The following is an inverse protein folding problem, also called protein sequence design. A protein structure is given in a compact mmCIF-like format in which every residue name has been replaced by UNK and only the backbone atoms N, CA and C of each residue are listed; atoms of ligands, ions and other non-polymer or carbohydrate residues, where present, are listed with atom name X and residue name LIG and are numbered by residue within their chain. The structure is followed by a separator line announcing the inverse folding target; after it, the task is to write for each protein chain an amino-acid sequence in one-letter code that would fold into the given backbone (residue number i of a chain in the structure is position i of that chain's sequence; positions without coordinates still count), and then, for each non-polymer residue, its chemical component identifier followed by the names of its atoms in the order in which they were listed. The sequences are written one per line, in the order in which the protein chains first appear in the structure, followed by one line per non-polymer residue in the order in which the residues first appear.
data_IF_736941695273
#
_entry.id   IF_736941695273
#
_cell.length_a   1.000
_cell.length_b   1.000
_cell.length_c   1.000
_cell.angle_alpha   90.00
_cell.angle_beta   90.00
_cell.angle_gamma   90.00
#
_symmetry.space_group_name_H-M   'P 1'
#
loop_
_entity.id
_entity.type
_entity.pdbx_description
1 polymer ?
#
# COMPACT_ATOMS: atom_id res chain seq x y z
N UNK A 1 -18.67 33.85 37.64
CA UNK A 1 -17.37 33.33 38.09
C UNK A 1 -17.70 32.07 36.17
N UNK A 2 -16.75 32.75 35.75
CA UNK A 2 -16.55 32.14 33.84
C UNK A 2 -15.90 30.93 33.82
N UNK A 3 -16.51 30.12 33.66
CA UNK A 3 -15.83 28.74 32.98
C UNK A 3 -14.62 28.93 31.89
N UNK A 4 -13.03 28.80 31.88
CA UNK A 4 -12.54 28.91 30.94
C UNK A 4 -12.22 27.28 30.41
N UNK A 5 -12.92 26.65 29.99
CA UNK A 5 -12.10 25.52 29.29
C UNK A 5 -13.21 24.95 28.50
N UNK A 6 -13.24 26.06 27.46
CA UNK A 6 -14.16 25.73 25.92
C UNK A 6 -12.65 26.32 25.04
N UNK A 7 -11.82 26.26 25.19
CA UNK A 7 -10.78 26.91 24.39
C UNK A 7 -10.85 25.79 23.15
N UNK A 8 -11.80 26.32 21.85
CA UNK A 8 -11.98 26.34 20.61
C UNK A 8 -10.48 25.91 20.16
N UNK A 9 -10.60 24.48 19.92
CA UNK A 9 -9.19 23.52 19.06
C UNK A 9 -9.79 24.25 17.91
N UNK A 10 -9.37 25.20 17.17
CA UNK A 10 -9.19 26.59 16.28
C UNK A 10 -8.15 26.82 15.72
N UNK A 11 -7.47 25.84 15.19
CA UNK A 11 -6.03 25.78 14.83
C UNK A 11 -5.56 24.47 14.34
N UNK A 12 -6.31 23.31 13.89
CA UNK A 12 -6.24 22.08 13.13
C UNK A 12 -7.17 22.82 11.52
N UNK A 13 -6.37 22.78 10.89
CA UNK A 13 -6.43 22.98 9.29
C UNK A 13 -6.44 22.10 8.58
N UNK A 14 -7.70 21.20 8.64
CA UNK A 14 -7.89 20.25 8.17
C UNK A 14 -7.69 19.72 6.42
N UNK A 15 -7.78 20.69 5.94
CA UNK A 15 -7.40 20.71 4.32
C UNK A 15 -6.06 20.91 4.13
N UNK A 16 -5.26 21.53 5.35
CA UNK A 16 -4.00 21.54 5.16
C UNK A 16 -3.32 20.51 5.51
N UNK A 17 -3.78 19.58 6.25
CA UNK A 17 -3.33 18.22 6.81
C UNK A 17 -3.74 17.02 5.47
N UNK A 18 -4.58 17.36 4.88
CA UNK A 18 -5.11 16.08 4.21
C UNK A 18 -4.21 16.27 2.97
N UNK A 19 -3.96 18.08 2.44
CA UNK A 19 -2.68 18.33 1.90
C UNK A 19 -1.52 17.34 1.44
N UNK A 20 -0.94 17.68 2.90
CA UNK A 20 0.37 17.35 3.63
C UNK A 20 -0.26 15.65 3.29
N UNK A 21 -0.33 14.94 3.64
CA UNK A 21 -1.02 13.73 3.55
C UNK A 21 -1.02 13.13 2.18
N UNK A 22 -1.27 13.90 1.13
CA UNK A 22 -1.68 13.34 -0.20
C UNK A 22 -0.32 13.57 -0.48
N UNK A 23 0.27 14.89 -0.44
CA UNK A 23 2.19 15.11 -0.59
C UNK A 23 2.63 13.75 -0.51
N UNK A 24 2.92 13.14 0.89
CA UNK A 24 3.65 12.03 1.16
C UNK A 24 3.03 10.68 0.52
N UNK A 25 1.76 10.39 0.29
CA UNK A 25 1.52 9.81 -0.75
C UNK A 25 1.96 9.43 -2.32
N UNK A 26 2.14 10.81 -2.40
CA UNK A 26 2.14 11.08 -3.91
C UNK A 26 3.58 10.72 -3.86
N UNK A 27 4.90 10.99 -2.66
CA UNK A 27 6.53 11.04 -2.93
C UNK A 27 6.48 9.68 -2.43
N UNK A 28 5.52 8.77 -1.95
CA UNK A 28 5.90 7.31 -1.76
C UNK A 28 5.57 6.69 -3.23
N UNK A 29 4.54 7.24 -4.12
CA UNK A 29 4.41 6.14 -5.10
C UNK A 29 5.71 6.67 -6.25
N UNK A 30 6.26 8.31 -5.93
CA UNK A 30 7.38 8.04 -7.07
C UNK A 30 8.32 7.28 -6.77
N UNK A 31 8.42 7.13 -5.74
CA UNK A 31 9.97 6.28 -4.83
C UNK A 31 9.65 4.95 -5.29
N UNK A 32 8.27 4.44 -4.70
CA UNK A 32 7.95 3.18 -5.39
C UNK A 32 8.35 2.84 -6.92
N UNK A 33 7.66 3.56 -7.82
CA UNK A 33 7.71 3.59 -9.20
C UNK A 33 9.56 3.30 -9.86
N UNK A 34 10.15 4.40 -8.77
CA UNK A 34 11.59 4.51 -8.94
C UNK A 34 12.07 2.80 -8.97
N UNK A 35 11.94 2.26 -7.58
CA UNK A 35 12.44 0.83 -6.99
C UNK A 35 12.08 -0.20 -8.13
N UNK A 36 10.04 0.16 -8.50
CA UNK A 36 9.69 -1.02 -9.38
C UNK A 36 10.62 -0.47 -11.11
N UNK A 37 10.81 0.16 -11.85
CA UNK A 37 11.94 0.42 -12.67
C UNK A 37 13.27 -0.27 -11.89
N UNK A 38 13.38 -0.60 -11.09
CA UNK A 38 15.02 -1.15 -10.99
C UNK A 38 14.82 -2.81 -10.36
N UNK A 39 13.55 -3.01 -10.32
CA UNK A 39 13.39 -4.29 -10.33
C UNK A 39 13.99 -5.32 -10.98
N UNK A 40 14.50 -6.76 -10.98
CA UNK A 40 15.52 -7.50 -11.45
C UNK A 40 15.25 -8.76 -11.16
N UNK A 41 15.02 -9.75 -12.61
CA UNK A 41 14.84 -10.94 -12.26
C UNK A 41 15.31 -11.56 -10.96
N UNK A 42 14.35 -11.97 -10.17
CA UNK A 42 14.89 -13.01 -9.21
C UNK A 42 14.94 -12.74 -7.79
N UNK A 43 14.39 -11.21 -7.58
CA UNK A 43 14.91 -10.24 -6.53
C UNK A 43 13.54 -9.61 -6.56
N UNK A 44 11.95 -10.28 -5.95
CA UNK A 44 10.76 -9.87 -5.18
C UNK A 44 11.33 -8.67 -4.65
N UNK A 45 9.89 -7.56 -4.88
CA UNK A 45 10.00 -6.20 -3.90
C UNK A 45 8.67 -6.32 -2.61
N UNK A 46 9.18 -6.39 -1.51
CA UNK A 46 7.93 -6.14 -0.47
C UNK A 46 7.61 -5.33 -0.08
N UNK A 47 6.57 -4.68 0.28
CA UNK A 47 6.62 -4.09 0.77
C UNK A 47 5.49 -4.26 2.02
N UNK A 48 5.48 -3.66 3.24
CA UNK A 48 4.55 -4.23 4.26
C UNK A 48 4.49 -2.67 5.21
N UNK A 49 3.23 -3.03 6.11
CA UNK A 49 2.91 -2.11 6.84
C UNK A 49 3.80 -2.46 8.55
N UNK A 50 4.85 -1.24 8.97
CA UNK A 50 5.51 -1.65 10.15
C UNK A 50 4.50 -1.69 11.15
N UNK A 51 3.55 -1.13 11.15
CA UNK A 51 2.27 -1.57 12.70
C UNK A 51 1.32 -2.63 12.27
N UNK A 52 1.84 -3.84 13.40
CA UNK A 52 0.65 -4.79 13.05
C UNK A 52 -0.62 -4.38 13.69
N UNK A 53 -1.30 -4.48 12.49
CA UNK A 53 -2.65 -3.75 12.70
C UNK A 53 -3.12 -4.11 14.12
N UNK A 54 -4.62 -3.58 14.37
CA UNK A 54 -5.34 -4.45 15.52
C UNK A 54 -5.44 -5.49 15.32
N UNK A 55 -5.51 -6.00 14.72
CA UNK A 55 -6.00 -7.28 13.74
C UNK A 55 -4.26 -8.43 14.28
N UNK A 56 -3.57 -7.87 14.19
CA UNK A 56 -2.29 -8.75 13.89
C UNK A 56 -1.25 -9.12 13.17
N UNK A 57 -2.28 -8.58 11.92
CA UNK A 57 -1.48 -8.68 10.37
C UNK A 57 -0.95 -7.56 9.76
N UNK A 58 -0.20 -8.07 8.95
CA UNK A 58 1.11 -7.22 8.48
C UNK A 58 0.21 -6.98 6.63
N UNK A 59 -0.10 -5.63 6.16
CA UNK A 59 -0.27 -5.33 5.18
C UNK A 59 1.16 -5.93 4.35
N UNK A 60 0.74 -6.50 3.13
CA UNK A 60 1.89 -7.44 2.66
C UNK A 60 1.55 -7.68 1.14
N UNK A 61 2.22 -6.84 0.53
CA UNK A 61 2.50 -6.80 -1.14
C UNK A 61 3.76 -7.62 -1.60
N UNK A 62 3.86 -7.79 -3.04
CA UNK A 62 5.08 -8.65 -3.47
C UNK A 62 4.67 -7.94 -4.70
N UNK A 63 6.08 -7.73 -5.20
CA UNK A 63 6.19 -7.18 -6.82
C UNK A 63 7.19 -7.95 -7.52
N UNK A 64 6.88 -8.77 -8.67
CA UNK A 64 7.89 -9.55 -9.36
C UNK A 64 7.74 -9.15 -10.90
N UNK A 65 9.31 -9.49 -11.17
CA UNK A 65 9.47 -9.39 -12.61
C UNK A 65 8.77 -10.62 -13.57
N UNK A 66 7.71 -10.29 -14.14
CA UNK A 66 7.28 -11.67 -15.11
C UNK A 66 8.09 -11.40 -16.58
N UNK A 67 8.50 -11.79 -17.26
CA UNK A 67 9.36 -12.17 -18.53
C UNK A 67 9.16 -10.46 -19.57
N UNK A 68 9.61 -10.51 -20.34
CA UNK A 68 9.56 -9.78 -21.38
C UNK A 68 9.07 -8.38 -20.50
N UNK A 69 10.01 -7.72 -20.03
CA UNK A 69 9.94 -6.48 -19.37
C UNK A 69 8.27 -6.21 -18.14
N UNK A 70 7.84 -7.51 -18.04
CA UNK A 70 6.60 -7.48 -17.66
C UNK A 70 6.60 -6.89 -15.71
N UNK A 71 5.61 -6.51 -14.94
CA UNK A 71 5.41 -6.62 -13.77
C UNK A 71 4.49 -7.37 -13.37
N UNK A 72 4.03 -8.14 -12.15
CA UNK A 72 2.92 -8.16 -11.13
C UNK A 72 3.34 -7.90 -9.83
N UNK A 73 1.84 -7.66 -9.40
CA UNK A 73 1.86 -7.48 -8.18
C UNK A 73 0.89 -8.40 -7.58
N UNK A 74 1.53 -8.75 -6.12
CA UNK A 74 0.88 -10.35 -5.81
C UNK A 74 0.56 -10.07 -4.16
N UNK A 75 -0.88 -10.44 -3.76
CA UNK A 75 -1.10 -10.08 -2.52
C UNK A 75 -1.65 -11.68 -2.08
N UNK A 76 -1.96 -11.70 -1.00
CA UNK A 76 -1.59 -13.62 -0.27
C UNK A 76 -3.05 -12.94 0.61
N UNK A 77 -4.26 -13.78 0.15
CA UNK A 77 -6.12 -13.32 0.46
C UNK A 77 -5.80 -13.57 2.21
N UNK A 78 -4.78 -14.21 2.93
CA UNK A 78 -4.98 -14.16 4.18
C UNK A 78 -4.38 -13.18 4.74
N UNK A 79 -3.44 -12.14 4.00
CA UNK A 79 -3.17 -11.05 4.44
C UNK A 79 -4.02 -9.86 5.08
N UNK A 80 -5.12 -10.36 3.44
CA UNK A 80 -6.62 -9.18 3.76
C UNK A 80 -6.80 -9.07 4.94
N UNK A 81 -7.52 -9.95 5.83
CA UNK A 81 -8.09 -10.34 6.94
C UNK A 81 -8.22 -11.37 7.69
N UNK A 82 -8.49 -11.24 9.15
CA UNK A 82 -8.70 -12.59 9.76
C UNK A 82 -9.93 -13.10 9.81
N UNK A 83 -10.90 -11.96 9.27
CA UNK A 83 -12.26 -12.07 9.52
C UNK A 83 -12.78 -12.51 8.09
N UNK A 84 -13.11 -13.44 8.00
CA UNK A 84 -13.58 -14.08 6.56
C UNK A 84 -15.04 -12.90 5.41
N UNK A 85 -15.34 -11.97 6.30
CA UNK A 85 -16.32 -11.18 5.94
C UNK A 85 -15.81 -9.77 5.19
N UNK A 86 -14.80 -9.16 6.33
CA UNK A 86 -13.87 -8.22 5.48
C UNK A 86 -12.82 -9.04 4.63
N UNK A 87 -12.30 -10.18 4.65
CA UNK A 87 -11.42 -10.24 3.91
C UNK A 87 -12.06 -10.58 2.39
N UNK A 88 -13.52 -10.76 2.30
CA UNK A 88 -14.21 -11.19 1.13
C UNK A 88 -14.83 -9.82 0.69
N UNK A 89 -15.16 -8.19 1.32
CA UNK A 89 -15.07 -7.14 1.09
C UNK A 89 -13.80 -6.64 0.59
N UNK A 90 -12.37 -6.77 1.22
CA UNK A 90 -11.23 -6.05 0.21
C UNK A 90 -10.83 -6.79 -0.66
N UNK A 91 -11.06 -8.58 -0.73
CA UNK A 91 -11.09 -9.18 -2.28
C UNK A 91 -12.01 -8.41 -3.62
N UNK A 92 -12.80 -8.09 -3.06
CA UNK A 92 -13.90 -7.30 -4.26
C UNK A 92 -13.39 -6.26 -4.27
N UNK A 93 -13.03 -5.27 -3.72
CA UNK A 93 -12.46 -4.18 -4.11
C UNK A 93 -11.25 -4.22 -4.50
N UNK A 94 -10.47 -5.05 -4.45
CA UNK A 94 -9.37 -5.07 -5.16
C UNK A 94 -9.46 -5.97 -6.63
N UNK A 95 -10.75 -6.82 -6.99
CA UNK A 95 -11.28 -7.00 -7.95
C UNK A 95 -11.63 -6.56 -8.72
N UNK A 96 -12.33 -4.94 -8.16
CA UNK A 96 -12.79 -3.94 -8.96
C UNK A 96 -12.44 -2.80 -9.84
N UNK A 97 -10.78 -3.46 -9.21
CA UNK A 97 -9.62 -2.40 -9.82
C UNK A 97 -8.80 -3.69 -10.80
N UNK A 98 -9.48 -5.03 -11.25
CA UNK A 98 -8.73 -5.62 -12.12
C UNK A 98 -7.55 -6.71 -11.50
N UNK A 99 -7.55 -6.78 -10.17
CA UNK A 99 -6.92 -8.01 -9.57
C UNK A 99 -7.49 -9.55 -9.77
N UNK A 100 -6.73 -9.96 -10.51
CA UNK A 100 -7.54 -11.49 -10.50
C UNK A 100 -6.99 -12.50 -9.58
N UNK A 101 -8.09 -13.40 -9.19
CA UNK A 101 -7.55 -14.39 -8.19
C UNK A 101 -7.29 -15.20 -9.19
N UNK A 102 -5.88 -15.79 -8.54
CA UNK A 102 -5.65 -17.32 -9.20
C UNK A 102 -4.94 -18.11 -7.65
N UNK A 103 -5.58 -18.86 -7.02
CA UNK A 103 -5.92 -20.04 -5.52
C UNK A 103 -6.21 -18.95 -4.92
N UNK A 104 -5.58 -19.09 -3.38
CA UNK A 104 -5.25 -18.29 -2.16
C UNK A 104 -4.01 -16.19 -2.80
N UNK A 105 -3.92 -16.55 -3.93
CA UNK A 105 -3.40 -15.09 -4.40
C UNK A 105 -4.39 -14.13 -5.32
N UNK A 106 -3.96 -12.71 -5.11
CA UNK A 106 -4.64 -11.83 -5.87
C UNK A 106 -3.58 -11.53 -6.59
N UNK A 107 -3.48 -10.91 -7.85
CA UNK A 107 -2.71 -10.92 -8.94
C UNK A 107 -2.88 -9.86 -10.19
N UNK A 108 -2.20 -8.83 -9.88
CA UNK A 108 -2.16 -7.65 -10.97
C UNK A 108 -0.76 -8.00 -12.08
N UNK A 109 -1.21 -8.13 -13.38
CA UNK A 109 -0.53 -7.75 -14.16
C UNK A 109 -0.32 -6.99 -15.17
N UNK A 110 0.94 -6.33 -15.70
CA UNK A 110 1.50 -5.43 -16.37
C UNK A 110 2.06 -6.12 -17.53
N UNK A 111 1.81 -6.08 -18.47
CA UNK A 111 2.40 -6.36 -20.18
C UNK A 111 3.78 -5.68 -20.03
N UNK A 112 4.04 -4.65 -19.99
CA UNK A 112 4.94 -3.70 -19.86
C UNK A 112 5.59 -3.17 -18.61
N UNK A 113 6.02 -2.59 -18.43
CA UNK A 113 6.95 -1.85 -17.17
C UNK A 113 6.03 -0.26 -16.91
N UNK A 114 4.55 -0.58 -16.67
CA UNK A 114 4.26 0.93 -16.14
C UNK A 114 4.01 1.18 -14.57
N UNK A 115 5.27 1.00 -14.40
CA UNK A 115 5.60 1.35 -12.58
C UNK A 115 4.91 1.94 -11.91
N UNK A 116 4.40 3.76 -12.88
CA UNK A 116 3.56 4.31 -12.62
C UNK A 116 2.21 3.89 -11.95
N UNK A 117 1.42 2.88 -12.82
CA UNK A 117 -0.10 2.38 -12.98
C UNK A 117 0.60 1.25 -11.52
N UNK A 118 1.59 0.58 -11.41
CA UNK A 118 1.93 -0.51 -10.47
C UNK A 118 1.64 0.50 -9.52
N UNK A 119 2.11 1.75 -9.42
CA UNK A 119 2.57 2.04 -7.95
C UNK A 119 1.51 2.54 -7.42
N UNK A 120 0.16 3.41 -8.47
CA UNK A 120 -0.56 3.84 -7.81
C UNK A 120 -1.71 2.10 -7.91
N UNK A 121 -1.56 1.27 -8.07
CA UNK A 121 -2.28 0.10 -7.97
C UNK A 121 -2.04 -0.75 -6.55
N UNK A 122 -0.67 0.00 -5.73
CA UNK A 122 -0.46 -0.77 -4.56
C UNK A 122 -0.55 0.29 -3.22
N UNK A 123 -0.78 2.06 -4.03
CA UNK A 123 -1.12 2.65 -3.15
C UNK A 123 -2.78 2.81 -3.02
N UNK A 124 -3.21 2.23 -3.47
CA UNK A 124 -4.75 1.49 -3.41
C UNK A 124 -4.54 0.66 -2.78
N UNK A 125 -4.23 -0.56 -3.12
CA UNK A 125 -4.49 -1.33 -2.18
C UNK A 125 -3.71 -1.10 -0.82
N UNK A 126 -2.96 -0.27 -0.28
CA UNK A 126 -2.44 0.16 0.90
C UNK A 126 -3.34 1.05 1.69
N UNK A 127 -3.50 1.96 1.12
CA UNK A 127 -4.66 2.95 1.35
C UNK A 127 -5.81 3.06 1.55
N UNK A 128 -6.86 2.16 0.93
CA UNK A 128 -8.02 2.42 0.53
C UNK A 128 -8.58 0.53 1.40
N UNK A 129 -7.50 -0.30 1.03
CA UNK A 129 -7.56 -1.55 1.39
C UNK A 129 -7.70 -2.06 2.26
N UNK A 130 -6.36 -1.83 2.80
CA UNK A 130 -5.84 -2.06 4.17
C UNK A 130 -6.09 -1.08 5.18
N UNK A 131 -6.10 0.28 4.75
CA UNK A 131 -6.30 1.86 5.72
C UNK A 131 -5.20 1.85 6.35
N UNK A 132 -4.07 1.98 5.76
CA UNK A 132 -2.66 2.65 6.17
C UNK A 132 -3.06 3.85 6.14
N UNK A 133 -3.09 4.64 7.76
CA UNK A 133 -3.34 6.26 6.97
C UNK A 133 -2.26 6.62 6.80
N UNK A 134 -0.96 6.26 6.85
CA UNK A 134 -0.11 7.22 6.23
C UNK A 134 1.42 6.38 6.08
N UNK A 135 2.04 6.74 4.73
CA UNK A 135 3.23 5.87 4.07
C UNK A 135 4.26 6.17 4.77
N UNK A 136 4.39 6.89 5.57
CA UNK A 136 5.60 6.40 6.94
C UNK A 136 5.74 5.20 7.65
N UNK A 137 4.18 4.60 7.71
CA UNK A 137 4.30 3.15 8.37
C UNK A 137 4.63 2.14 7.78
N UNK A 138 5.11 2.40 6.30
CA UNK A 138 5.52 1.40 5.47
C UNK A 138 6.79 1.10 5.30
N UNK A 139 7.45 0.09 5.15
CA UNK A 139 8.98 -0.76 5.14
C UNK A 139 8.96 -1.05 3.72
N UNK A 140 9.89 -1.04 2.85
CA UNK A 140 10.41 -2.15 1.82
C UNK A 140 11.51 -2.67 2.41
N UNK A 141 11.25 -3.99 1.58
CA UNK A 141 12.05 -5.32 1.86
C UNK A 141 13.09 -5.29 0.31
N UNK A 142 13.98 -5.10 -0.42
CA UNK A 142 14.47 -4.77 -0.87
C UNK A 142 15.80 -5.21 -1.11
N UNK A 143 16.30 -6.42 -1.39
CA UNK A 143 17.20 -7.65 -1.36
C UNK A 143 17.78 -7.63 0.30
N UNK A 144 16.83 -8.10 0.55
CA UNK A 144 17.36 -8.24 2.34
C UNK A 144 17.53 -6.99 3.42
N UNK A 145 17.46 -5.67 2.75
CA UNK A 145 17.36 -4.30 3.77
C UNK A 145 16.25 -3.78 3.67
N UNK A 146 15.91 -3.96 5.12
CA UNK A 146 14.73 -3.27 5.31
C UNK A 146 14.89 -1.40 5.27
N UNK A 147 14.14 -0.78 4.47
CA UNK A 147 13.84 0.64 4.46
C UNK A 147 12.65 1.06 4.42
N UNK A 148 12.81 2.21 5.51
CA UNK A 148 11.99 2.89 5.73
C UNK A 148 11.23 3.93 4.49
N UNK A 149 10.08 4.26 3.97
CA UNK A 149 9.89 5.04 3.34
C UNK A 149 9.55 6.44 4.13
N UNK A 150 10.80 7.11 4.71
CA UNK A 150 10.73 8.34 5.32
C UNK A 150 10.98 9.47 4.56
#
# INVERSE_FOLDING_TARGET
MTDPITENISGFDESAFDAELDGRWRDFRIRLADYLSDLTRGYPFSVYDAVANWSGMTAQLEAAYIGDDGLALMIEVDQLSADEREQAGRVRMLRDRGWRRADDTLILEFERRHVDEAAIAVEYALREVWGVPDPAYLLADENDIWREFT
#
